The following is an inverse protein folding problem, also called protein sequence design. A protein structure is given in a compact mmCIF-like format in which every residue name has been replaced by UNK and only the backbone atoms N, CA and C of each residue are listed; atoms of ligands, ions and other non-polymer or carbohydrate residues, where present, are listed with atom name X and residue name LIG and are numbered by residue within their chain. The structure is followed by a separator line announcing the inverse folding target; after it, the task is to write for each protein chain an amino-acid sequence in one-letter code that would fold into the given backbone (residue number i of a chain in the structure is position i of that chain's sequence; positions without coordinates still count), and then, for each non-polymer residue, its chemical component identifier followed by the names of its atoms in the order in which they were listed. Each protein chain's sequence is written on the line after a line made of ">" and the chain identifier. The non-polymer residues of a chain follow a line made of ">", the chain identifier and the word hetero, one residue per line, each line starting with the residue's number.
data_IF_615466902261
#
_entry.id   IF_615466902261
#
_cell.length_a   1.000
_cell.length_b   1.000
_cell.length_c   1.000
_cell.angle_alpha   90.00
_cell.angle_beta   90.00
_cell.angle_gamma   90.00
#
_symmetry.space_group_name_H-M   'P 1'
#
loop_
_entity.id
_entity.type
_entity.pdbx_description
1 polymer ?
#
# COMPACT_ATOMS: atom_id res chain seq x y z
N UNK A 1 27.75 30.87 24.87
CA UNK A 1 27.67 29.73 24.54
C UNK A 1 26.42 28.43 24.88
N UNK A 2 25.43 28.80 24.99
CA UNK A 2 24.66 27.75 25.94
C UNK A 2 23.16 27.77 25.06
N UNK A 3 22.71 28.45 24.22
CA UNK A 3 21.52 29.15 23.21
C UNK A 3 21.71 27.89 22.35
N UNK A 4 22.77 27.33 21.74
CA UNK A 4 22.83 26.51 20.64
C UNK A 4 22.87 25.23 20.91
N UNK A 5 23.05 24.61 22.36
CA UNK A 5 23.06 23.65 22.68
C UNK A 5 21.63 23.08 22.79
N UNK A 6 20.85 23.77 22.92
CA UNK A 6 19.31 22.91 23.07
C UNK A 6 18.38 23.22 22.20
N UNK A 7 18.45 23.81 21.04
CA UNK A 7 17.89 23.62 19.81
C UNK A 7 18.13 21.94 19.42
N UNK A 8 19.78 21.43 19.26
CA UNK A 8 20.09 20.38 19.33
C UNK A 8 19.50 19.40 19.52
N UNK A 9 18.92 19.37 20.72
CA UNK A 9 18.47 18.09 21.73
C UNK A 9 16.97 17.94 21.30
N UNK A 10 16.28 19.34 21.02
CA UNK A 10 14.90 19.16 20.73
C UNK A 10 14.31 18.49 18.95
N UNK A 11 15.81 18.46 18.42
CA UNK A 11 15.63 18.53 16.95
C UNK A 11 15.56 16.55 16.92
N UNK A 12 16.66 16.05 17.86
CA UNK A 12 16.83 14.69 18.45
C UNK A 12 15.20 13.94 18.65
N UNK A 13 14.51 14.34 19.20
CA UNK A 13 13.08 13.57 19.86
C UNK A 13 11.91 13.46 18.88
N UNK A 14 12.09 14.62 17.94
CA UNK A 14 10.89 14.50 17.22
C UNK A 14 10.93 13.65 16.04
N UNK A 15 11.98 12.72 15.54
CA UNK A 15 12.76 11.48 14.55
C UNK A 15 11.48 10.27 15.09
N UNK A 16 11.65 9.96 16.85
CA UNK A 16 11.23 8.82 17.35
C UNK A 16 9.49 8.47 17.29
N UNK A 17 8.99 9.86 16.97
CA UNK A 17 7.57 9.42 17.14
C UNK A 17 6.90 9.19 15.64
N UNK A 18 7.58 9.28 14.49
CA UNK A 18 7.03 9.36 13.16
C UNK A 18 7.41 7.70 12.81
N UNK A 19 7.57 6.28 13.80
CA UNK A 19 7.72 5.07 13.57
C UNK A 19 6.63 4.45 13.83
N UNK A 20 5.68 5.18 14.19
CA UNK A 20 4.37 4.43 14.81
C UNK A 20 3.76 4.33 13.35
N UNK A 21 3.90 3.57 12.24
CA UNK A 21 2.92 3.40 11.23
C UNK A 21 2.07 2.37 11.60
N UNK A 22 0.69 2.59 11.88
CA UNK A 22 0.53 0.87 12.66
C UNK A 22 0.27 -0.21 11.36
N UNK A 23 1.41 -1.10 11.50
CA UNK A 23 1.88 -2.06 10.87
C UNK A 23 0.32 -2.86 10.06
N UNK A 24 -1.06 -2.40 10.33
CA UNK A 24 -1.87 -2.86 9.48
C UNK A 24 -2.82 -1.68 8.95
N UNK A 25 -3.18 -2.20 7.47
CA UNK A 25 -4.34 -1.66 6.33
C UNK A 25 -5.32 -2.51 6.05
N UNK A 26 -6.46 -1.66 6.47
CA UNK A 26 -7.50 -2.69 6.09
C UNK A 26 -7.67 -3.78 6.61
N UNK A 27 -7.41 -4.39 7.80
CA UNK A 27 -6.98 -5.15 8.84
C UNK A 27 -6.31 -6.55 8.14
N UNK A 28 -5.06 -6.14 7.20
CA UNK A 28 -4.14 -6.64 6.96
C UNK A 28 -2.90 -6.00 7.54
N UNK A 29 -2.27 -7.23 8.67
CA UNK A 29 -1.18 -6.64 9.07
C UNK A 29 -0.09 -7.02 8.25
N UNK A 30 0.61 -6.04 7.62
CA UNK A 30 1.62 -5.70 6.74
C UNK A 30 3.12 -6.35 7.26
N UNK A 31 3.47 -6.10 8.73
CA UNK A 31 4.21 -6.65 9.43
C UNK A 31 5.35 -7.99 9.18
N UNK A 32 4.19 -9.03 9.16
CA UNK A 32 4.84 -10.59 8.64
C UNK A 32 5.10 -10.66 6.89
N UNK A 33 4.58 -9.65 6.11
CA UNK A 33 4.54 -10.03 4.99
C UNK A 33 5.66 -9.90 4.23
N UNK A 34 6.38 -10.80 4.15
CA UNK A 34 7.65 -10.94 3.31
C UNK A 34 8.00 -10.00 2.28
N UNK A 35 6.71 -10.11 1.32
CA UNK A 35 7.01 -9.41 0.01
C UNK A 35 5.50 -8.57 -0.11
N UNK A 36 5.50 -7.48 -0.33
CA UNK A 36 4.38 -6.68 -0.58
C UNK A 36 4.86 -5.94 -2.41
N UNK A 37 3.93 -6.14 -3.31
CA UNK A 37 3.83 -5.47 -4.57
C UNK A 37 2.69 -4.83 -5.00
N UNK A 38 3.04 -3.36 -5.31
CA UNK A 38 2.29 -2.52 -5.33
C UNK A 38 2.07 -2.22 -7.08
N UNK A 39 1.39 -2.13 -7.86
CA UNK A 39 0.93 -1.92 -9.29
C UNK A 39 -0.18 -0.55 -9.12
N UNK A 40 0.59 0.43 -10.25
CA UNK A 40 -0.72 1.99 -10.26
C UNK A 40 -1.62 1.49 -11.81
N UNK A 41 -2.88 0.85 -11.49
CA UNK A 41 -3.38 0.70 -13.02
C UNK A 41 -4.29 2.07 -13.34
N UNK A 42 -4.56 1.69 -14.97
CA UNK A 42 -5.80 2.55 -15.50
C UNK A 42 -6.63 1.19 -15.98
N UNK A 43 -8.17 2.06 -16.12
CA UNK A 43 -9.15 1.04 -16.80
C UNK A 43 -8.91 0.89 -18.35
N UNK A 44 -9.19 -0.37 -18.61
CA UNK A 44 -9.19 -0.65 -20.07
C UNK A 44 -10.38 0.17 -20.52
N UNK A 45 -10.66 0.93 -22.20
CA UNK A 45 -11.40 1.49 -22.72
C UNK A 45 -13.06 0.19 -22.22
N UNK A 46 -13.73 1.24 -22.02
CA UNK A 46 -15.20 0.05 -21.34
C UNK A 46 -15.01 -0.50 -20.46
N UNK A 47 -14.47 -0.68 -20.06
CA UNK A 47 -13.70 -1.68 -18.34
C UNK A 47 -14.54 -0.60 -16.85
N UNK A 48 -14.89 -1.27 -15.87
CA UNK A 48 -15.33 -0.48 -14.72
C UNK A 48 -14.69 -1.12 -13.60
N UNK A 49 -15.14 -0.22 -12.31
CA UNK A 49 -13.71 -1.16 -11.33
C UNK A 49 -14.38 -2.39 -10.35
N UNK A 50 -15.91 -2.74 -11.27
CA UNK A 50 -16.77 -3.84 -10.90
C UNK A 50 -15.73 -4.94 -11.72
N UNK A 51 -15.44 -4.91 -13.00
CA UNK A 51 -14.77 -5.99 -13.97
C UNK A 51 -13.65 -5.91 -13.36
N UNK A 52 -12.50 -5.09 -12.30
CA UNK A 52 -11.25 -5.37 -11.76
C UNK A 52 -11.70 -5.98 -10.56
N UNK A 53 -12.67 -5.84 -9.93
CA UNK A 53 -13.03 -6.42 -8.49
C UNK A 53 -13.45 -7.83 -8.85
N UNK A 54 -13.86 -8.07 -10.16
CA UNK A 54 -14.18 -9.62 -10.55
C UNK A 54 -12.51 -10.08 -10.51
N UNK A 55 -11.70 -9.53 -11.12
CA UNK A 55 -10.43 -10.17 -11.91
C UNK A 55 -9.63 -10.26 -10.07
N UNK A 56 -9.86 -9.73 -9.25
CA UNK A 56 -8.78 -9.67 -8.11
C UNK A 56 -9.51 -10.97 -7.18
N UNK A 57 -10.35 -11.17 -7.43
CA UNK A 57 -11.28 -12.52 -6.68
C UNK A 57 -10.83 -13.74 -7.46
N UNK A 58 -10.77 -13.57 -8.93
CA UNK A 58 -10.59 -14.52 -9.50
C UNK A 58 -8.65 -14.67 -9.54
N UNK A 59 -7.94 -13.71 -9.36
CA UNK A 59 -6.45 -14.09 -8.91
C UNK A 59 -6.46 -14.50 -7.24
N UNK A 60 -7.29 -14.13 -6.18
CA UNK A 60 -6.98 -14.59 -5.24
C UNK A 60 -7.47 -16.63 -5.30
N UNK A 61 -8.54 -16.53 -5.99
CA UNK A 61 -8.59 -18.27 -5.83
C UNK A 61 -8.00 -19.05 -6.96
N UNK A 62 -7.16 -18.37 -7.74
CA UNK A 62 -6.02 -19.14 -8.52
C UNK A 62 -4.68 -19.48 -7.40
N UNK A 63 -4.35 -17.94 -6.29
CA UNK A 63 -3.53 -18.47 -5.60
C UNK A 63 -4.09 -19.87 -4.56
N UNK A 64 -5.08 -19.58 -4.07
CA UNK A 64 -5.55 -20.50 -3.27
C UNK A 64 -5.75 -21.92 -4.52
N UNK A 65 -6.10 -22.38 -5.28
CA UNK A 65 -6.14 -23.03 -6.08
C UNK A 65 -4.62 -24.02 -6.44
N UNK A 66 -3.15 -23.28 -6.46
CA UNK A 66 -2.15 -23.81 -6.35
C UNK A 66 -1.48 -23.82 -4.89
N UNK A 67 -1.70 -23.21 -3.86
CA UNK A 67 -1.43 -23.26 -2.49
C UNK A 67 -0.25 -22.30 -2.58
N UNK A 68 -0.10 -21.52 -2.61
CA UNK A 68 0.13 -19.64 -2.53
C UNK A 68 -0.39 -19.04 -1.41
N UNK A 69 0.21 -18.73 -0.37
CA UNK A 69 0.12 -18.20 0.62
C UNK A 69 0.14 -16.82 0.94
N UNK A 70 -0.73 -16.59 -1.09
CA UNK A 70 -0.58 -15.07 -1.21
C UNK A 70 -2.35 -14.20 -1.09
N UNK A 71 -2.00 -13.40 -0.29
CA UNK A 71 -3.54 -12.30 -0.70
C UNK A 71 -2.86 -11.25 -2.19
N UNK A 72 -4.33 -10.52 -2.23
CA UNK A 72 -4.57 -9.67 -3.18
C UNK A 72 -5.87 -8.58 -3.18
N UNK A 73 -5.26 -7.78 -3.00
CA UNK A 73 -5.96 -6.28 -2.60
C UNK A 73 -6.58 -5.13 -3.55
N UNK A 74 -7.37 -4.93 -4.09
CA UNK A 74 -7.36 -3.52 -4.88
C UNK A 74 -7.90 -2.46 -4.02
N UNK A 75 -6.92 -1.40 -3.99
CA UNK A 75 -7.04 0.26 -3.80
C UNK A 75 -8.16 0.97 -4.76
N UNK A 76 -9.50 1.10 -4.94
CA UNK A 76 -10.47 2.08 -5.24
C UNK A 76 -9.38 3.87 -5.20
N UNK A 77 -9.25 4.55 -6.32
CA UNK A 77 -8.29 5.69 -6.08
C UNK A 77 -9.09 6.58 -4.64
N UNK A 78 -8.35 6.71 -3.75
CA UNK A 78 -7.87 7.52 -3.17
C UNK A 78 -7.56 8.45 -4.33
N UNK A 79 -7.32 10.20 -3.86
CA UNK A 79 -6.13 10.98 -4.84
C UNK A 79 -4.73 10.64 -3.69
N UNK A 80 -4.51 9.50 -4.49
CA UNK A 80 -2.98 8.94 -3.83
C UNK A 80 -1.86 9.83 -4.59
N UNK A 81 -1.38 11.06 -3.44
CA UNK A 81 -0.14 12.03 -3.85
C UNK A 81 0.50 11.29 -3.77
N UNK A 82 1.05 9.88 -3.82
CA UNK A 82 1.91 9.39 -3.74
C UNK A 82 2.91 8.70 -5.10
N UNK A 83 1.90 9.17 -6.06
CA UNK A 83 2.79 9.70 -7.65
C UNK A 83 2.38 10.64 -8.32
N UNK A 84 3.09 11.83 -8.27
CA UNK A 84 3.25 12.66 -9.20
C UNK A 84 3.41 12.77 -9.95
N UNK A 85 3.36 11.99 -10.87
CA UNK A 85 3.93 11.68 -12.56
C UNK A 85 2.33 10.77 -12.97
N UNK A 86 1.59 10.19 -12.41
CA UNK A 86 0.35 9.51 -13.19
C UNK A 86 -0.83 9.93 -12.31
N UNK A 87 -1.47 10.95 -13.50
CA UNK A 87 -2.75 11.65 -12.82
C UNK A 87 -4.05 10.95 -13.17
N UNK A 88 -3.71 9.86 -14.05
CA UNK A 88 -4.90 9.10 -14.87
C UNK A 88 -4.76 7.79 -14.09
N UNK A 89 -4.56 7.31 -12.86
CA UNK A 89 -4.68 6.15 -12.22
C UNK A 89 -6.07 5.90 -11.86
N UNK A 90 -6.56 4.95 -12.24
CA UNK A 90 -8.05 4.53 -11.60
C UNK A 90 -7.97 3.46 -10.76
N UNK A 91 -6.99 2.73 -10.17
CA UNK A 91 -6.99 1.68 -9.15
C UNK A 91 -5.73 1.74 -9.15
N UNK A 92 -5.13 1.08 -7.54
CA UNK A 92 -3.86 0.35 -6.87
C UNK A 92 -4.23 -0.86 -7.29
N UNK A 93 -3.36 -2.14 -7.49
CA UNK A 93 -3.88 -3.59 -6.82
C UNK A 93 -2.32 -3.52 -6.07
N UNK A 94 -2.50 -4.44 -5.06
CA UNK A 94 -1.03 -4.92 -4.52
C UNK A 94 -1.38 -6.71 -3.63
N UNK A 95 -0.55 -7.20 -3.88
CA UNK A 95 0.00 -8.69 -3.75
C UNK A 95 0.67 -8.29 -2.58
N UNK A 96 0.70 -9.62 -1.73
CA UNK A 96 1.48 -9.75 -0.31
C UNK A 96 1.16 -11.12 -0.10
N UNK A 97 2.35 -11.22 0.64
CA UNK A 97 2.11 -12.72 1.38
C UNK A 97 4.11 -13.60 1.55
N UNK A 98 4.03 -14.87 1.32
CA UNK A 98 4.97 -15.19 1.36
C UNK A 98 5.20 -16.69 0.31
#
# INVERSE_FOLDING_TARGET
>A
MTFKLTILSLALTGTLLAHAADGEYDGIPLEPLAGMQYEICQLNSGKTLEDVDRQTNLAAAAFESVGLDLGIITFTPLYDHADISNKTADYITMVYGT
#
